data_IF_881402824773
#
_entry.id   IF_881402824773
#
_cell.length_a   1.000
_cell.length_b   1.000
_cell.length_c   1.000
_cell.angle_alpha   90.00
_cell.angle_beta   90.00
_cell.angle_gamma   90.00
#
_symmetry.space_group_name_H-M   'P 1'
#
loop_
_entity.id
_entity.type
_entity.pdbx_description
1 polymer ?
#
# COMPACT_ATOMS: atom_id res chain seq x y z
N UNK A 1 24.58 -25.40 14.69
CA UNK A 1 24.27 -23.99 14.55
C UNK A 1 23.28 -23.86 14.17
N UNK A 2 21.99 -23.53 14.66
CA UNK A 2 20.91 -22.63 14.75
C UNK A 2 20.81 -21.43 13.99
N UNK A 3 21.10 -21.11 13.04
CA UNK A 3 21.06 -19.52 12.02
C UNK A 3 19.82 -19.29 12.40
N UNK A 4 19.24 -18.27 13.82
CA UNK A 4 17.71 -18.25 13.68
C UNK A 4 18.00 -16.56 12.97
N UNK A 5 17.01 -16.47 11.73
CA UNK A 5 17.03 -15.51 10.97
C UNK A 5 16.48 -14.33 11.31
N UNK A 6 17.76 -13.52 11.33
CA UNK A 6 16.99 -11.97 12.06
C UNK A 6 15.88 -11.73 11.52
N UNK A 7 15.03 -10.90 12.25
CA UNK A 7 13.57 -10.27 11.98
C UNK A 7 13.42 -9.17 12.06
N UNK A 8 13.76 -8.30 10.77
CA UNK A 8 12.76 -7.29 10.48
C UNK A 8 11.57 -6.57 10.58
N UNK A 9 11.60 -5.56 11.23
CA UNK A 9 10.39 -4.52 11.68
C UNK A 9 10.15 -3.64 10.60
N UNK A 10 8.76 -3.29 10.46
CA UNK A 10 8.67 -2.52 9.60
C UNK A 10 8.69 -1.08 10.08
N UNK A 11 9.35 0.32 9.71
CA UNK A 11 9.78 1.37 10.68
C UNK A 11 8.31 2.50 10.36
N UNK A 12 7.22 1.83 9.47
CA UNK A 12 6.16 2.63 9.01
C UNK A 12 5.05 1.31 9.98
N UNK A 13 4.38 2.26 10.37
CA UNK A 13 2.85 1.36 10.94
C UNK A 13 1.69 1.22 9.79
N UNK A 14 1.69 0.05 9.40
CA UNK A 14 0.50 -0.16 8.14
C UNK A 14 -0.67 -0.91 8.74
N UNK A 15 -1.34 -0.94 7.94
CA UNK A 15 -2.34 -1.93 7.90
C UNK A 15 -2.73 -2.60 6.64
N UNK A 16 -2.81 -3.63 6.43
CA UNK A 16 -3.36 -4.57 5.24
C UNK A 16 -4.63 -4.87 4.77
N UNK A 17 -5.37 -4.75 3.48
CA UNK A 17 -6.87 -4.91 3.70
C UNK A 17 -7.24 -5.63 2.63
N UNK A 18 -7.40 -6.99 2.30
CA UNK A 18 -7.63 -7.59 1.34
C UNK A 18 -8.95 -7.06 0.70
N UNK A 19 -8.98 -6.93 -0.57
CA UNK A 19 -9.82 -6.34 -1.41
C UNK A 19 -10.52 -7.50 -2.71
N UNK A 20 -11.58 -7.76 -2.51
CA UNK A 20 -12.47 -8.77 -3.58
C UNK A 20 -12.58 -8.10 -4.88
N UNK A 21 -12.22 -8.19 -5.96
CA UNK A 21 -12.33 -7.52 -7.29
C UNK A 21 -13.53 -8.07 -8.04
N UNK A 22 -13.70 -9.38 -7.78
CA UNK A 22 -14.82 -9.57 -8.18
C UNK A 22 -16.37 -9.30 -8.70
N UNK A 23 -17.38 -8.86 -9.17
CA UNK A 23 -18.31 -8.33 -9.21
C UNK A 23 -19.13 -9.24 -9.94
N UNK A 24 -20.32 -8.19 -10.04
CA UNK A 24 -21.77 -9.38 -10.50
C UNK A 24 -21.83 -9.72 -12.24
N UNK A 25 -20.30 -8.68 -12.73
CA UNK A 25 -20.50 -8.64 -14.16
C UNK A 25 -19.01 -9.09 -14.07
N UNK A 26 -18.27 -9.34 -13.85
CA UNK A 26 -16.60 -9.12 -14.14
C UNK A 26 -15.97 -10.28 -13.38
N UNK A 27 -15.34 -11.07 -13.49
CA UNK A 27 -14.65 -12.18 -12.68
C UNK A 27 -12.89 -11.60 -13.13
N UNK A 28 -12.45 -11.71 -12.27
CA UNK A 28 -10.91 -11.21 -11.86
C UNK A 28 -9.97 -12.41 -11.66
N UNK A 29 -8.91 -12.36 -12.06
CA UNK A 29 -7.26 -13.52 -11.62
C UNK A 29 -6.02 -12.63 -11.44
N UNK A 30 -5.39 -13.26 -10.20
CA UNK A 30 -6.52 -13.13 -8.90
C UNK A 30 -7.41 -12.46 -8.54
N UNK A 31 -8.47 -12.89 -7.88
CA UNK A 31 -9.76 -12.40 -7.71
C UNK A 31 -10.08 -11.45 -6.51
N UNK A 32 -9.15 -11.31 -6.25
CA UNK A 32 -8.45 -10.28 -4.49
C UNK A 32 -7.24 -9.53 -4.47
N UNK A 33 -6.99 -8.13 -4.21
CA UNK A 33 -5.89 -7.86 -4.01
C UNK A 33 -5.72 -7.83 -3.16
N UNK A 34 -4.12 -6.99 -2.39
CA UNK A 34 -4.06 -6.68 -1.06
C UNK A 34 -3.23 -5.23 -1.10
N UNK A 35 -4.19 -4.57 -0.49
CA UNK A 35 -4.16 -2.80 -0.55
C UNK A 35 -3.12 -3.06 1.02
N UNK A 36 -2.17 -1.95 1.08
CA UNK A 36 -1.27 -1.80 2.41
C UNK A 36 -1.24 -0.83 2.28
N UNK A 37 -1.67 0.41 3.32
CA UNK A 37 -1.74 1.56 3.67
C UNK A 37 -1.21 1.82 4.48
N UNK A 38 -0.49 3.07 4.91
CA UNK A 38 -0.19 3.83 5.78
C UNK A 38 -1.15 3.95 6.88
N UNK A 39 -0.85 3.64 8.49
CA UNK A 39 -1.53 3.92 9.59
C UNK A 39 -2.83 5.48 9.21
N UNK A 40 -1.72 5.97 9.33
CA UNK A 40 -2.12 7.39 9.22
C UNK A 40 -3.18 7.80 8.23
N UNK A 41 -2.78 7.47 6.85
CA UNK A 41 -3.60 7.14 5.51
C UNK A 41 -5.34 6.49 5.95
N UNK A 42 -4.41 5.00 6.26
CA UNK A 42 -6.01 4.21 7.04
C UNK A 42 -7.47 4.97 8.04
N UNK A 43 -6.08 5.79 8.72
CA UNK A 43 -7.35 6.48 10.19
C UNK A 43 -7.96 7.45 9.45
N UNK A 44 -7.14 8.71 8.94
CA UNK A 44 -7.95 9.26 7.73
C UNK A 44 -8.84 9.25 7.26
N UNK A 45 -9.01 7.77 6.69
CA UNK A 45 -9.90 7.07 5.42
C UNK A 45 -11.49 6.87 5.99
N UNK A 46 -10.65 6.06 7.40
CA UNK A 46 -11.65 5.60 8.13
C UNK A 46 -12.58 6.68 8.94
N UNK A 47 -12.28 8.24 9.13
CA UNK A 47 -12.34 8.91 9.71
C UNK A 47 -12.60 8.85 11.28
N UNK A 48 -11.53 8.04 11.55
CA UNK A 48 -11.02 8.31 12.64
C UNK A 48 -10.00 10.04 13.35
N UNK A 49 -9.56 10.57 12.18
CA UNK A 49 -9.23 11.81 12.51
C UNK A 49 -9.63 12.97 11.42
N UNK A 50 -9.85 13.85 11.53
CA UNK A 50 -10.24 14.95 10.96
C UNK A 50 -9.39 15.94 9.85
N UNK A 51 -8.06 15.02 10.02
CA UNK A 51 -6.97 15.48 8.96
C UNK A 51 -5.94 14.54 9.16
N UNK A 52 -5.34 14.72 7.70
CA UNK A 52 -4.08 13.24 7.68
C UNK A 52 -2.75 13.92 8.73
N UNK A 53 -2.30 13.27 9.61
CA UNK A 53 -1.80 13.38 10.61
C UNK A 53 -0.37 12.84 9.82
N UNK A 54 0.80 13.29 10.11
CA UNK A 54 2.07 12.79 9.34
C UNK A 54 2.80 11.66 11.01
N UNK A 55 2.66 10.41 10.18
CA UNK A 55 3.62 9.65 10.92
C UNK A 55 4.85 9.31 10.82
N UNK A 56 5.86 9.89 11.46
CA UNK A 56 7.22 9.88 11.63
C UNK A 56 7.79 8.79 12.44
N UNK A 57 9.39 8.15 11.57
CA UNK A 57 10.04 7.34 11.91
C UNK A 57 11.54 7.86 11.99
N UNK A 58 12.04 6.51 12.21
CA UNK A 58 13.74 6.88 13.19
C UNK A 58 14.01 8.05 14.16
N UNK A 59 13.12 7.69 14.90
CA UNK A 59 13.32 8.87 16.16
C UNK A 59 12.72 10.47 15.46
N UNK A 60 11.72 10.09 14.89
CA UNK A 60 11.04 11.65 14.35
C UNK A 60 11.80 12.49 13.23
N UNK A 61 12.66 11.65 12.46
CA UNK A 61 13.77 12.36 11.58
C UNK A 61 13.42 12.10 10.07
N UNK A 62 12.37 11.16 9.64
CA UNK A 62 11.73 10.49 8.69
C UNK A 62 10.66 10.41 9.16
N UNK A 63 9.79 10.74 7.53
CA UNK A 63 8.39 10.97 7.13
C UNK A 63 7.91 9.08 6.67
N UNK A 64 6.93 8.68 7.39
CA UNK A 64 6.21 7.71 6.39
C UNK A 64 5.29 8.00 5.54
N UNK A 65 5.60 7.89 3.93
CA UNK A 65 4.88 8.12 3.16
C UNK A 65 3.79 6.87 2.52
N UNK A 66 2.94 7.03 2.55
CA UNK A 66 2.24 5.89 1.45
C UNK A 66 2.74 5.96 0.01
N UNK A 67 3.06 4.74 -0.39
CA UNK A 67 3.33 4.44 -2.01
C UNK A 67 2.23 3.78 -2.69
N UNK A 68 1.97 4.14 -3.71
CA UNK A 68 1.10 3.65 -4.87
C UNK A 68 1.91 3.00 -6.13
N UNK A 69 0.84 2.13 -6.36
CA UNK A 69 1.49 1.09 -7.39
C UNK A 69 0.40 0.78 -8.55
N UNK A 70 0.89 0.27 -9.69
CA UNK A 70 0.16 -0.47 -10.18
C UNK A 70 -0.05 -2.19 -10.20
N UNK A 71 -0.93 -2.83 -9.94
CA UNK A 71 -1.28 -4.47 -10.70
C UNK A 71 -1.77 -4.44 -11.61
N UNK A 72 -1.37 -5.79 -12.04
CA UNK A 72 -1.71 -6.37 -13.43
C UNK A 72 -2.45 -7.47 -12.95
N UNK A 73 -3.69 -7.79 -13.44
CA UNK A 73 -4.50 -8.96 -13.01
C UNK A 73 -5.40 -9.25 -14.51
N UNK A 74 -6.10 -10.61 -13.96
CA UNK A 74 -6.49 -10.72 -15.83
C UNK A 74 -8.49 -10.42 -15.13
N UNK A 75 -8.53 -9.98 -16.33
CA UNK A 75 -10.12 -9.95 -16.27
C UNK A 75 -11.30 -10.48 -17.67
N UNK A 76 -12.17 -10.86 -16.93
CA UNK A 76 -13.23 -11.64 -18.05
C UNK A 76 -14.80 -11.19 -17.45
N UNK A 77 -15.83 -10.77 -18.51
CA UNK A 77 -16.76 -11.00 -17.86
C UNK A 77 -17.24 -12.34 -17.86
N UNK A 78 -18.24 -12.24 -16.30
CA UNK A 78 -19.09 -13.81 -15.78
C UNK A 78 -19.57 -14.58 -16.83
N UNK A 79 -19.16 -15.93 -16.91
CA UNK A 79 -19.37 -16.71 -18.26
C UNK A 79 -18.69 -16.87 -19.16
N UNK A 80 -17.70 -15.74 -19.48
CA UNK A 80 -17.07 -15.66 -20.61
C UNK A 80 -15.66 -16.61 -20.24
N UNK A 81 -15.18 -16.96 -21.87
CA UNK A 81 -14.03 -17.98 -21.90
C UNK A 81 -12.83 -16.96 -22.42
N UNK A 82 -13.07 -15.93 -22.05
CA UNK A 82 -12.22 -14.76 -22.82
C UNK A 82 -11.61 -14.11 -22.06
N UNK A 83 -10.55 -14.29 -21.25
CA UNK A 83 -9.63 -13.57 -20.03
C UNK A 83 -8.50 -12.44 -21.54
N UNK A 84 -8.67 -11.07 -20.28
CA UNK A 84 -7.60 -9.78 -21.26
C UNK A 84 -7.19 -9.26 -19.53
N UNK A 85 -6.11 -8.91 -20.39
CA UNK A 85 -5.24 -8.34 -19.06
C UNK A 85 -6.10 -6.98 -18.85
N UNK A 86 -5.46 -6.36 -17.53
CA UNK A 86 -6.23 -5.41 -16.77
C UNK A 86 -5.03 -5.07 -16.35
N UNK A 87 -5.05 -3.56 -15.54
CA UNK A 87 -4.39 -2.83 -15.01
C UNK A 87 -5.15 -2.01 -13.79
N UNK A 88 -4.32 -2.16 -12.72
CA UNK A 88 -5.23 -1.40 -11.62
C UNK A 88 -4.07 -0.22 -10.98
N UNK A 89 -4.50 1.12 -11.34
CA UNK A 89 -3.84 2.40 -11.11
C UNK A 89 -4.19 2.55 -10.00
N UNK A 90 -3.24 3.07 -9.57
CA UNK A 90 -2.90 3.85 -7.71
C UNK A 90 -3.27 3.12 -6.76
N UNK A 91 -3.05 1.56 -6.63
CA UNK A 91 -3.00 0.81 -5.81
C UNK A 91 -2.27 1.14 -4.36
N UNK A 92 -2.69 0.91 -3.32
CA UNK A 92 -1.95 1.28 -2.22
C UNK A 92 -1.10 0.29 -2.13
N UNK A 93 0.15 0.37 -2.03
CA UNK A 93 1.21 -1.10 -2.12
C UNK A 93 2.26 -0.78 -0.91
N UNK A 94 2.62 0.06 0.19
CA UNK A 94 3.17 -0.11 0.88
C UNK A 94 3.51 1.07 1.63
N UNK A 95 3.87 1.80 2.44
CA UNK A 95 4.99 2.30 3.36
C UNK A 95 6.48 2.71 3.04
N UNK A 96 7.13 3.89 2.73
CA UNK A 96 8.27 4.04 3.06
C UNK A 96 8.87 4.89 3.72
N UNK A 97 9.50 4.41 4.73
CA UNK A 97 10.11 5.72 5.61
C UNK A 97 11.30 6.50 4.38
N UNK A 98 10.88 7.75 4.45
CA UNK A 98 11.38 8.97 3.43
C UNK A 98 12.05 10.08 4.45
N UNK A 99 13.04 10.80 3.74
CA UNK A 99 13.40 11.90 3.94
C UNK A 99 12.69 13.49 3.56
N UNK A 100 11.95 14.06 4.65
CA UNK A 100 11.42 14.68 4.32
C UNK A 100 11.73 16.10 3.77
N UNK A 101 12.35 16.48 2.43
CA UNK A 101 13.01 17.93 1.56
C UNK A 101 12.41 19.18 2.36
N UNK A 102 11.06 18.98 2.39
CA UNK A 102 10.30 20.14 3.04
C UNK A 102 11.14 20.62 4.29
N UNK A 103 11.78 19.67 5.25
CA UNK A 103 12.11 19.67 6.65
C UNK A 103 13.38 20.34 6.86
N UNK A 104 14.21 19.71 5.54
CA UNK A 104 15.90 19.43 6.09
C UNK A 104 16.56 19.98 4.73
N UNK A 105 15.53 20.46 3.18
CA UNK A 105 16.49 20.05 1.93
C UNK A 105 16.69 19.21 1.55
N UNK A 106 16.94 19.55 -0.18
CA UNK A 106 17.83 18.23 -0.70
C UNK A 106 18.76 17.56 -0.05
N UNK A 107 18.99 16.62 0.02
CA UNK A 107 20.45 16.09 0.37
C UNK A 107 20.96 15.83 -0.97
N UNK A 108 22.04 16.97 -0.42
CA UNK A 108 23.18 16.68 -1.31
C UNK A 108 24.33 15.47 -0.99
N UNK A 109 24.51 14.97 -1.98
CA UNK A 109 25.18 13.40 -2.38
C UNK A 109 26.39 14.21 -2.41
#
# INVERSE_FOLDING_TARGET
>A
MNKNRERNEDLCAMERRTIDLNTLNDEFDPPFLVEIRCQNTADYEHGYTDSLVEQACVHNLLRCVQRYGEVHVSKRPVGSVYWSPHTLRNVPIGCDCMWPVDRYGHQEL
#
